data_IF_479654671677
#
_entry.id   IF_479654671677
#
_cell.length_a   1.000
_cell.length_b   1.000
_cell.length_c   1.000
_cell.angle_alpha   90.00
_cell.angle_beta   90.00
_cell.angle_gamma   90.00
#
_symmetry.space_group_name_H-M   'P 1'
#
loop_
_entity.id
_entity.type
_entity.pdbx_description
1 polymer ?
#
# COMPACT_ATOMS: atom_id res chain seq x y z
N UNK A 1 7.80 -4.91 -18.96
CA UNK A 1 6.55 -5.19 -18.79
C UNK A 1 6.23 -3.63 -17.60
N UNK A 2 4.86 -2.47 -17.68
CA UNK A 2 5.27 -1.34 -16.67
C UNK A 2 4.01 -2.51 -15.61
N UNK A 3 4.23 -2.45 -14.65
CA UNK A 3 3.36 -2.49 -13.40
C UNK A 3 2.20 -1.71 -13.42
N UNK A 4 1.04 -1.65 -13.05
CA UNK A 4 -0.06 -1.25 -12.42
C UNK A 4 -0.03 -0.18 -11.54
N UNK A 5 1.16 -0.63 -10.52
CA UNK A 5 2.06 0.05 -9.41
C UNK A 5 3.31 0.52 -9.63
N UNK A 6 3.46 1.25 -10.84
CA UNK A 6 4.24 1.82 -11.25
C UNK A 6 4.05 2.97 -11.84
N UNK A 7 2.87 3.58 -11.07
CA UNK A 7 2.23 5.20 -10.81
C UNK A 7 2.65 5.67 -9.16
N UNK A 8 2.85 4.89 -8.74
CA UNK A 8 3.57 5.52 -7.43
C UNK A 8 4.57 5.73 -7.03
N UNK A 9 5.56 6.75 -6.90
CA UNK A 9 6.74 6.64 -6.35
C UNK A 9 7.06 6.11 -4.97
N UNK A 10 8.12 5.87 -4.39
CA UNK A 10 8.20 5.32 -3.16
C UNK A 10 7.71 6.61 -2.14
N UNK A 11 7.49 7.45 -2.09
CA UNK A 11 7.57 8.68 -1.34
C UNK A 11 5.36 8.43 -0.90
N UNK A 12 4.98 8.35 -1.59
CA UNK A 12 3.73 7.83 -2.47
C UNK A 12 3.26 6.57 -1.22
N UNK A 13 4.35 5.74 -1.66
CA UNK A 13 3.85 4.67 -1.11
C UNK A 13 4.48 4.83 0.76
N UNK A 14 5.17 5.25 0.87
CA UNK A 14 5.17 5.74 2.44
C UNK A 14 4.52 6.67 3.12
N UNK A 15 3.84 7.47 1.84
CA UNK A 15 2.69 8.29 2.66
C UNK A 15 1.74 7.20 2.60
N UNK A 16 0.80 6.46 2.06
CA UNK A 16 -0.27 5.43 1.84
C UNK A 16 -0.12 4.51 2.80
N UNK A 17 0.53 4.29 3.46
CA UNK A 17 0.92 3.31 4.09
C UNK A 17 1.12 4.13 5.94
N UNK A 18 1.73 5.25 5.96
CA UNK A 18 0.93 5.90 7.04
C UNK A 18 -0.47 6.04 7.30
N UNK A 19 -0.97 6.77 5.79
CA UNK A 19 -2.20 7.12 5.92
C UNK A 19 -3.66 5.63 6.42
N UNK A 20 -3.10 4.65 5.88
CA UNK A 20 -3.56 3.27 6.06
C UNK A 20 -3.70 2.83 7.90
N UNK A 21 -2.26 3.46 8.16
CA UNK A 21 -1.79 3.13 9.93
C UNK A 21 -2.84 4.30 10.86
N UNK A 22 -2.88 5.20 10.56
CA UNK A 22 -3.53 6.26 10.89
C UNK A 22 -5.18 6.37 11.08
N UNK A 23 -6.00 5.74 10.07
CA UNK A 23 -7.14 4.84 9.55
C UNK A 23 -7.33 4.06 10.31
N UNK A 24 -6.86 3.14 10.02
CA UNK A 24 -6.92 1.87 11.42
C UNK A 24 -6.42 1.92 12.79
N UNK A 25 -6.20 3.29 13.35
CA UNK A 25 -5.99 3.23 14.70
C UNK A 25 -7.50 3.92 15.20
N UNK A 26 -7.87 5.25 14.07
CA UNK A 26 -9.39 5.68 14.34
C UNK A 26 -10.25 4.86 14.04
N UNK A 27 -10.65 3.90 13.36
CA UNK A 27 -11.77 3.00 13.25
C UNK A 27 -11.70 1.84 14.00
N UNK A 28 -12.82 1.25 14.46
CA UNK A 28 -13.20 -0.19 14.46
C UNK A 28 -14.18 -1.45 14.18
N UNK A 29 -14.66 -0.31 12.83
CA UNK A 29 -15.98 -0.98 12.36
C UNK A 29 -15.42 -2.36 11.28
N UNK A 30 -16.11 -3.26 11.34
CA UNK A 30 -15.44 -4.43 10.67
C UNK A 30 -15.44 -4.21 8.86
N UNK A 31 -16.39 -3.36 8.20
CA UNK A 31 -15.89 -2.40 7.08
C UNK A 31 -14.46 -2.10 6.87
N UNK A 32 -14.28 -0.90 7.89
CA UNK A 32 -13.07 -0.35 7.57
C UNK A 32 -12.13 -1.33 7.97
N UNK A 33 -11.73 -1.99 8.79
CA UNK A 33 -11.14 -3.11 8.96
C UNK A 33 -10.94 -4.20 7.59
N UNK A 34 -11.69 -4.37 6.92
CA UNK A 34 -11.87 -4.93 5.77
C UNK A 34 -11.20 -4.45 4.43
N UNK A 35 -11.82 -2.88 4.50
CA UNK A 35 -11.03 -1.93 3.83
C UNK A 35 -9.99 -1.82 3.54
N UNK A 36 -8.81 -1.68 5.43
CA UNK A 36 -7.76 -2.00 5.37
C UNK A 36 -6.49 -2.97 4.97
N UNK A 37 -7.52 -4.50 5.18
CA UNK A 37 -6.78 -5.42 5.33
C UNK A 37 -6.58 -5.87 3.09
N UNK A 38 -7.18 -5.20 2.43
CA UNK A 38 -7.49 -4.94 0.99
C UNK A 38 -6.34 -4.06 0.64
N UNK A 39 -6.46 -2.59 1.72
CA UNK A 39 -5.06 -1.92 0.99
C UNK A 39 -4.01 -2.27 1.24
N UNK A 40 -3.76 -3.21 2.22
CA UNK A 40 -2.18 -3.40 3.31
C UNK A 40 -2.12 -4.97 2.00
N UNK A 41 -2.65 -5.51 1.44
CA UNK A 41 -2.33 -6.23 0.25
C UNK A 41 -2.37 -5.76 -1.05
N UNK A 42 -2.77 -4.75 -1.77
CA UNK A 42 -2.15 -3.98 -2.47
C UNK A 42 -0.82 -3.04 -2.45
N UNK A 43 -0.55 -2.57 -1.35
CA UNK A 43 0.06 -2.02 -0.46
C UNK A 43 1.75 -2.95 -0.64
N UNK A 44 1.65 -4.27 -0.43
CA UNK A 44 2.46 -4.92 -0.19
C UNK A 44 2.82 -5.54 -1.50
N UNK A 45 1.76 -5.80 -2.73
CA UNK A 45 2.10 -6.17 -3.69
C UNK A 45 3.14 -5.24 -4.58
N UNK A 46 2.77 -3.57 -4.55
CA UNK A 46 3.51 -2.28 -5.01
C UNK A 46 4.61 -2.26 -4.54
N UNK A 47 4.95 -2.89 -3.20
CA UNK A 47 6.52 -2.47 -2.48
C UNK A 47 7.40 -3.73 -2.74
N UNK A 48 6.97 -5.26 -3.55
CA UNK A 48 7.55 -6.00 -3.96
C UNK A 48 7.92 -5.86 -5.23
N UNK A 49 7.43 -5.10 -6.29
CA UNK A 49 7.27 -4.93 -7.62
C UNK A 49 8.32 -4.22 -7.56
N UNK A 50 8.29 -2.90 -6.95
CA UNK A 50 9.12 -1.46 -6.99
C UNK A 50 10.69 -2.24 -6.97
N UNK A 51 11.27 -3.21 -5.62
CA UNK A 51 12.18 -3.74 -4.92
C UNK A 51 12.58 -4.83 -6.48
N UNK A 52 12.00 -5.01 -7.39
CA UNK A 52 12.04 -6.19 -8.42
C UNK A 52 13.03 -5.67 -9.28
N UNK A 53 12.17 -3.88 -9.67
CA UNK A 53 12.56 -3.21 -10.81
C UNK A 53 14.33 -2.35 -9.80
N UNK A 54 14.19 -1.99 -8.90
CA UNK A 54 15.30 -1.80 -8.64
C UNK A 54 16.58 -2.51 -8.62
N UNK A 55 16.49 -3.32 -8.38
CA UNK A 55 17.45 -4.63 -8.40
C UNK A 55 17.72 -5.45 -9.96
N UNK A 56 16.99 -5.06 -10.84
CA UNK A 56 16.92 -5.56 -11.79
C UNK A 56 17.78 -4.58 -13.33
#
# INVERSE_FOLDING_TARGET
>A
MKSRFDVFDKKELEALQQGMYLFLKETNSRESLGVAGILHAELFVAKSETRKNELG
#
